data_IF_760598773399
#
_entry.id   IF_760598773399
#
_cell.length_a   1.000
_cell.length_b   1.000
_cell.length_c   1.000
_cell.angle_alpha   90.00
_cell.angle_beta   90.00
_cell.angle_gamma   90.00
#
_symmetry.space_group_name_H-M   'P 1'
#
loop_
_entity.id
_entity.type
_entity.pdbx_description
1 polymer ?
#
# COMPACT_ATOMS: atom_id res chain seq x y z
N UNK A 1 -0.25 5.78 -8.83
CA UNK A 1 -0.52 4.16 -9.74
C UNK A 1 -0.19 5.34 -10.86
N UNK A 2 1.20 4.18 -11.60
CA UNK A 2 1.71 4.63 -12.71
C UNK A 2 1.63 3.51 -14.00
N UNK A 3 1.47 3.51 -15.30
CA UNK A 3 1.45 2.91 -16.15
C UNK A 3 1.97 2.79 -17.33
N UNK A 4 2.54 1.64 -17.34
CA UNK A 4 3.78 1.73 -18.74
C UNK A 4 3.33 1.25 -20.01
N UNK A 5 3.55 1.48 -20.77
CA UNK A 5 2.86 1.22 -22.46
C UNK A 5 4.19 0.53 -23.62
N UNK A 6 3.73 -0.20 -23.67
CA UNK A 6 5.26 -0.79 -24.86
C UNK A 6 5.01 -0.59 -26.36
N UNK A 7 5.66 -1.12 -26.91
CA UNK A 7 5.80 -0.65 -28.33
C UNK A 7 4.60 -1.06 -29.03
N UNK A 8 4.24 -1.97 -28.69
CA UNK A 8 2.62 -3.03 -29.11
C UNK A 8 1.62 -2.91 -28.95
N UNK A 9 0.99 -1.53 -27.90
CA UNK A 9 -0.07 -0.55 -27.17
C UNK A 9 -0.56 -1.18 -25.97
N UNK A 10 0.45 -2.94 -25.25
CA UNK A 10 -0.02 -2.90 -24.11
C UNK A 10 0.92 -2.21 -22.79
N UNK A 11 -0.08 -2.15 -21.96
CA UNK A 11 -0.22 -2.04 -20.47
C UNK A 11 0.34 -2.95 -19.62
N UNK A 12 1.63 -2.31 -18.67
CA UNK A 12 1.32 -2.91 -17.40
C UNK A 12 2.22 -1.93 -16.03
N UNK A 13 1.33 -1.93 -15.02
CA UNK A 13 1.83 -1.64 -13.97
C UNK A 13 3.58 -1.12 -14.10
N UNK A 14 3.42 0.17 -13.47
CA UNK A 14 4.98 0.70 -13.93
C UNK A 14 5.66 0.05 -12.45
N UNK A 15 7.09 -0.24 -12.05
CA UNK A 15 7.55 -1.36 -11.26
C UNK A 15 7.38 0.05 -9.61
N UNK A 16 7.16 -0.18 -8.57
CA UNK A 16 6.93 0.89 -7.22
C UNK A 16 8.16 1.56 -6.84
N UNK A 17 8.00 2.82 -6.97
CA UNK A 17 8.79 3.75 -6.90
C UNK A 17 8.84 5.05 -5.95
N UNK A 18 9.61 5.43 -5.09
CA UNK A 18 9.60 6.73 -4.79
C UNK A 18 8.63 6.19 -3.48
N UNK A 19 9.01 5.62 -2.52
CA UNK A 19 8.43 4.67 -1.33
C UNK A 19 9.14 5.20 0.08
N UNK A 20 9.54 6.39 -0.24
CA UNK A 20 10.19 6.74 1.03
C UNK A 20 9.53 6.83 2.41
N UNK A 21 7.81 7.44 2.20
CA UNK A 21 7.12 7.19 3.36
C UNK A 21 6.06 5.98 3.57
N UNK A 22 6.09 5.09 2.63
CA UNK A 22 5.73 3.84 2.61
C UNK A 22 5.00 3.27 4.26
N UNK A 23 4.10 2.87 4.54
CA UNK A 23 3.83 1.94 5.79
C UNK A 23 3.59 2.95 6.98
N UNK A 24 3.52 4.48 6.43
CA UNK A 24 3.70 6.07 7.47
C UNK A 24 4.99 5.79 7.96
N UNK A 25 6.04 5.21 7.41
CA UNK A 25 7.54 5.10 7.97
C UNK A 25 8.31 6.02 8.42
N UNK A 26 7.60 7.42 8.44
CA UNK A 26 8.59 8.43 8.62
C UNK A 26 7.50 8.87 9.93
N UNK A 27 8.36 8.25 11.27
CA UNK A 27 7.59 8.79 12.56
C UNK A 27 7.59 9.70 13.57
N UNK A 28 8.81 10.65 13.05
CA UNK A 28 9.51 11.59 13.23
C UNK A 28 8.57 13.15 12.90
N UNK A 29 8.07 13.28 11.71
CA UNK A 29 7.35 14.45 11.31
C UNK A 29 6.61 14.17 10.74
N UNK A 30 6.14 12.80 9.75
CA UNK A 30 4.77 12.86 9.15
C UNK A 30 3.61 12.21 9.77
N UNK A 31 4.36 11.44 10.48
CA UNK A 31 3.70 10.12 11.17
C UNK A 31 4.20 9.85 12.36
N UNK A 32 4.12 10.73 13.76
CA UNK A 32 4.17 10.10 14.72
C UNK A 32 3.52 9.11 15.43
N UNK A 33 4.53 7.91 15.88
CA UNK A 33 3.86 6.93 16.84
C UNK A 33 3.05 7.09 17.97
N UNK A 34 2.93 7.83 18.48
CA UNK A 34 1.62 9.03 19.57
C UNK A 34 0.33 8.93 18.99
N UNK A 35 -0.03 8.83 17.59
CA UNK A 35 -0.95 9.23 17.25
C UNK A 35 -1.78 7.48 16.74
N UNK A 36 -2.89 7.72 16.68
CA UNK A 36 -3.49 6.09 16.10
C UNK A 36 -3.35 6.56 14.67
N UNK A 37 -3.29 4.97 14.77
CA UNK A 37 -2.68 4.27 12.91
C UNK A 37 -3.96 4.66 12.23
N UNK A 38 -5.16 4.26 12.62
CA UNK A 38 -6.12 4.40 11.57
C UNK A 38 -6.72 5.81 11.31
N UNK A 39 -6.44 6.91 12.16
CA UNK A 39 -6.37 8.63 12.23
C UNK A 39 -5.09 8.70 10.93
N UNK A 40 -4.15 8.42 11.24
CA UNK A 40 -3.12 8.54 10.18
C UNK A 40 -3.73 8.10 9.06
N UNK A 41 -3.94 6.71 8.64
CA UNK A 41 -4.13 5.80 7.38
C UNK A 41 -5.26 6.57 6.94
N UNK A 42 -6.47 7.62 7.61
CA UNK A 42 -7.14 8.50 6.39
C UNK A 42 -6.49 9.87 6.10
N UNK A 43 -5.51 10.22 6.97
CA UNK A 43 -4.92 10.98 6.02
C UNK A 43 -4.03 11.15 4.17
N UNK A 44 -3.66 10.00 4.47
CA UNK A 44 -2.99 9.72 3.06
C UNK A 44 -4.05 9.67 1.64
N UNK A 45 -3.68 10.22 0.67
CA UNK A 45 -4.43 10.38 -0.46
C UNK A 45 -3.45 9.76 -1.30
N UNK A 46 -4.39 9.30 -2.84
CA UNK A 46 -3.07 8.97 -4.04
C UNK A 46 -2.94 10.37 -4.50
N UNK A 47 -2.23 10.55 -5.21
CA UNK A 47 -1.56 11.93 -5.89
C UNK A 47 -1.64 11.72 -7.50
N UNK A 48 -2.33 12.83 -8.44
CA UNK A 48 -2.01 12.98 -9.92
C UNK A 48 -3.37 12.64 -10.19
N UNK A 49 -3.51 11.82 -11.14
CA UNK A 49 -4.88 11.98 -11.51
C UNK A 49 -6.66 12.22 -10.81
N UNK A 50 -6.12 11.12 -9.38
CA UNK A 50 -6.89 11.11 -8.64
C UNK A 50 -6.84 11.06 -7.39
N UNK A 51 -7.16 11.61 -6.11
CA UNK A 51 -7.03 11.21 -4.86
C UNK A 51 -7.54 10.65 -4.34
N UNK A 52 -8.26 9.14 -4.91
CA UNK A 52 -8.59 8.64 -4.35
C UNK A 52 -7.93 7.17 -5.13
N UNK A 53 -7.37 6.53 -4.37
CA UNK A 53 -6.81 4.99 -4.77
C UNK A 53 -7.70 4.23 -5.61
N UNK A 54 -8.93 3.74 -4.86
CA UNK A 54 -9.98 3.24 -4.97
C UNK A 54 -10.16 3.33 -6.79
N UNK A 55 -10.38 4.84 -7.21
CA UNK A 55 -10.37 5.21 -8.30
C UNK A 55 -9.38 5.13 -9.28
N UNK A 56 -8.20 5.57 -8.84
CA UNK A 56 -7.24 4.96 -9.72
C UNK A 56 -7.42 3.69 -10.31
N UNK A 57 -7.19 2.61 -9.22
CA UNK A 57 -7.88 1.40 -9.60
C UNK A 57 -8.91 1.23 -10.47
N UNK A 58 -9.94 1.43 -10.50
CA UNK A 58 -10.99 1.23 -11.55
C UNK A 58 -10.25 1.81 -12.53
N UNK A 59 -9.54 2.79 -12.72
CA UNK A 59 -9.52 3.68 -14.26
C UNK A 59 -8.65 2.93 -14.91
N UNK A 60 -7.63 2.58 -13.97
CA UNK A 60 -6.54 1.64 -14.24
C UNK A 60 -6.67 0.40 -15.03
N UNK A 61 -7.75 -0.47 -14.78
CA UNK A 61 -8.64 -1.60 -15.61
C UNK A 61 -9.36 -1.63 -16.32
N UNK A 62 -9.81 -0.48 -16.06
CA UNK A 62 -11.04 -0.01 -17.37
C UNK A 62 -10.38 0.80 -18.93
N UNK A 63 -9.52 1.72 -18.62
CA UNK A 63 -8.30 2.19 -19.67
C UNK A 63 -7.52 1.45 -20.30
N UNK A 64 -6.73 0.98 -19.39
CA UNK A 64 -5.39 0.29 -19.51
C UNK A 64 -5.43 -1.44 -19.36
N UNK A 65 -6.54 -1.65 -18.89
CA UNK A 65 -6.72 -3.37 -18.54
C UNK A 65 -5.71 -3.67 -17.35
N UNK A 66 -5.14 -2.86 -16.35
CA UNK A 66 -4.35 -3.25 -15.79
C UNK A 66 -4.85 -3.55 -14.41
N UNK A 67 -4.72 -4.54 -13.63
CA UNK A 67 -5.15 -4.84 -12.26
C UNK A 67 -3.99 -5.20 -11.24
N UNK A 68 -4.60 -5.13 -10.03
CA UNK A 68 -3.49 -5.49 -9.01
C UNK A 68 -3.46 -6.59 -8.60
N UNK A 69 -2.82 -7.36 -8.06
CA UNK A 69 -3.46 -8.78 -7.33
C UNK A 69 -2.44 -9.16 -6.67
N UNK A 70 -2.69 -9.41 -5.12
CA UNK A 70 -1.83 -9.70 -4.10
C UNK A 70 -1.86 -11.66 -3.79
N UNK A 71 -0.91 -12.29 -3.05
CA UNK A 71 -1.14 -13.39 -2.88
C UNK A 71 -0.60 -14.17 -1.24
N UNK A 72 -0.42 -12.89 -0.73
CA UNK A 72 0.11 -13.08 0.76
C UNK A 72 -0.84 -12.84 1.93
N UNK A 73 -1.17 -13.30 2.96
CA UNK A 73 -1.82 -13.23 3.74
C UNK A 73 -1.28 -12.69 5.34
N UNK A 74 -2.65 -12.04 5.89
CA UNK A 74 -2.22 -11.39 7.67
C UNK A 74 -0.99 -12.40 7.78
N UNK A 75 -1.21 -13.92 8.25
CA UNK A 75 -0.45 -14.84 8.97
C UNK A 75 1.29 -14.79 8.21
N UNK A 76 1.12 -14.47 7.02
CA UNK A 76 2.58 -14.14 6.30
C UNK A 76 2.81 -12.59 6.66
N UNK A 77 2.37 -11.61 6.73
CA UNK A 77 2.92 -10.57 7.64
C UNK A 77 3.44 -10.65 8.94
N UNK A 78 2.17 -11.30 9.83
CA UNK A 78 2.53 -11.75 11.03
C UNK A 78 4.53 -12.21 11.28
N UNK A 79 4.38 -13.38 10.29
CA UNK A 79 6.00 -14.12 10.41
C UNK A 79 6.37 -13.37 10.17
N UNK A 80 6.67 -12.15 8.81
CA UNK A 80 7.77 -11.41 8.44
C UNK A 80 8.31 -10.33 9.56
N UNK A 81 6.94 -10.05 10.40
CA UNK A 81 7.22 -8.45 11.48
C UNK A 81 7.93 -9.53 12.56
N UNK A 82 7.51 -10.56 12.72
CA UNK A 82 8.52 -11.68 13.69
C UNK A 82 9.76 -11.67 13.78
N UNK A 83 10.01 -11.95 12.26
CA UNK A 83 12.07 -12.41 11.99
C UNK A 83 12.13 -10.56 11.72
N UNK A 84 11.48 -9.27 11.60
CA UNK A 84 12.31 -8.03 11.46
C UNK A 84 12.52 -7.73 12.97
N UNK A 85 13.87 -8.02 13.24
CA UNK A 85 14.36 -7.68 14.84
C UNK A 85 15.00 -6.48 13.98
N UNK A 86 15.22 -5.47 15.33
CA UNK A 86 15.85 -4.00 15.64
C UNK A 86 14.64 -3.24 14.94
N UNK A 87 13.85 -3.55 14.83
CA UNK A 87 12.54 -2.24 15.48
C UNK A 87 11.94 -2.38 15.97
N UNK A 88 10.82 -1.21 16.61
CA UNK A 88 10.31 -1.52 17.98
C UNK A 88 9.02 -2.02 18.13
N UNK A 89 8.47 -2.24 19.10
CA UNK A 89 7.32 -3.11 19.39
C UNK A 89 6.28 -2.25 18.61
N UNK A 90 6.26 -0.84 18.47
CA UNK A 90 5.57 -0.02 18.74
C UNK A 90 5.33 0.82 16.66
N UNK A 91 6.55 0.80 16.18
CA UNK A 91 6.81 0.09 14.66
C UNK A 91 6.07 -1.03 13.98
N UNK A 92 6.35 -2.31 14.86
CA UNK A 92 5.79 -3.33 14.13
C UNK A 92 4.19 -3.41 14.30
N UNK A 93 4.10 -3.56 15.25
CA UNK A 93 2.92 -2.67 15.53
C UNK A 93 1.61 -2.06 14.57
N UNK A 94 2.05 -1.05 14.15
CA UNK A 94 1.54 -0.15 13.43
C UNK A 94 1.86 -0.93 11.98
N UNK A 95 2.96 -0.98 11.37
CA UNK A 95 2.75 -2.13 10.20
C UNK A 95 1.72 -3.32 10.08
N UNK A 96 1.47 -4.12 10.94
CA UNK A 96 0.57 -4.72 10.97
C UNK A 96 -0.90 -4.74 11.10
N UNK A 97 -0.89 -3.69 11.68
CA UNK A 97 -2.31 -2.89 11.87
C UNK A 97 -2.49 -2.31 10.48
N UNK A 98 -1.89 -1.65 9.89
CA UNK A 98 -1.74 -1.44 8.24
C UNK A 98 -1.81 -2.25 7.39
N UNK A 99 -1.09 -3.30 7.07
CA UNK A 99 -1.16 -4.59 6.37
C UNK A 99 -2.57 -5.12 6.69
N UNK A 100 -3.10 -5.54 7.94
CA UNK A 100 -4.06 -6.89 7.91
C UNK A 100 -5.15 -5.79 7.70
N UNK A 101 -5.18 -4.23 7.98
CA UNK A 101 -6.12 -3.44 7.50
C UNK A 101 -6.29 -3.32 5.79
N UNK A 102 -4.86 -3.26 4.94
CA UNK A 102 -5.56 -3.27 3.93
C UNK A 102 -5.58 -4.71 2.88
N UNK A 103 -5.06 -5.93 3.97
CA UNK A 103 -5.72 -7.41 2.84
C UNK A 103 -6.94 -7.22 3.36
N UNK A 104 -8.11 -6.77 4.38
CA UNK A 104 -8.91 -6.36 4.16
C UNK A 104 -10.21 -5.90 3.52
N UNK A 105 -9.74 -4.60 3.34
CA UNK A 105 -9.93 -3.76 2.66
C UNK A 105 -9.97 -3.96 1.25
N UNK A 106 -8.95 -4.91 0.46
CA UNK A 106 -8.82 -5.18 -0.72
C UNK A 106 -8.77 -6.81 -1.07
N UNK A 107 -9.81 -7.04 -0.16
CA UNK A 107 -9.68 -9.13 -0.24
C UNK A 107 -10.04 -9.17 -1.45
N UNK A 108 -10.90 -8.37 -2.37
CA UNK A 108 -11.10 -9.21 -3.90
C UNK A 108 -10.43 -9.01 -4.84
N UNK A 109 -9.30 -8.40 -4.27
CA UNK A 109 -7.79 -8.25 -5.23
C UNK A 109 -6.66 -9.89 -4.74
N UNK A 110 -7.12 -9.95 -3.94
CA UNK A 110 -6.47 -11.46 -3.33
C UNK A 110 -6.97 -12.58 -4.72
N UNK A 111 -5.26 -13.28 -4.96
CA UNK A 111 -4.90 -14.60 -5.53
C UNK A 111 -5.92 -15.45 -4.98
#
# INVERSE_FOLDING_TARGET
IAVLMNGAGMFKYCPIFDNGDGLLSDTILDYPLGEDTFDLMETVRAKTVSTDFDEQLDVSEHLYGCNLKFFFTKRDVDQLLEQAKGYSDEVRGRVQTILHRQIDKYAYLKM
#
